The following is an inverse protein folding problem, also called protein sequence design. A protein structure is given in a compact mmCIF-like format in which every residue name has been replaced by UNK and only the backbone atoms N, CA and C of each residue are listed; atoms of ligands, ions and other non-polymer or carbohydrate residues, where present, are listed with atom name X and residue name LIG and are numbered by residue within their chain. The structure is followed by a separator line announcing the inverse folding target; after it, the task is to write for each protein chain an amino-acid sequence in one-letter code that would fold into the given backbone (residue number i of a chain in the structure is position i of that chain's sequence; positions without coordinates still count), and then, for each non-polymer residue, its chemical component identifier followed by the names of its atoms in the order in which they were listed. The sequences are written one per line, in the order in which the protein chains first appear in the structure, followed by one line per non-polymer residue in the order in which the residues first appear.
data_IF_990567988569
#
_entry.id   IF_990567988569
#
_cell.length_a   1.000
_cell.length_b   1.000
_cell.length_c   1.000
_cell.angle_alpha   90.00
_cell.angle_beta   90.00
_cell.angle_gamma   90.00
#
_symmetry.space_group_name_H-M   'P 1'
#
loop_
_entity.id
_entity.type
_entity.pdbx_description
1 polymer ?
#
# COMPACT_ATOMS: atom_id res chain seq x y z
N UNK A 1 -3.30 -19.83 -16.56
CA UNK A 1 -2.71 -18.30 -16.46
C UNK A 1 -2.77 -17.40 -15.50
N UNK A 2 -1.49 -17.01 -14.78
CA UNK A 2 -1.79 -16.06 -13.77
C UNK A 2 -2.65 -14.68 -13.79
N UNK A 3 -3.06 -14.48 -12.93
CA UNK A 3 -3.73 -12.91 -13.18
C UNK A 3 -3.46 -12.00 -13.82
N UNK A 4 -1.90 -11.86 -13.74
CA UNK A 4 -1.08 -10.45 -13.94
C UNK A 4 -0.30 -11.12 -14.98
N UNK A 5 -0.34 -12.28 -15.92
CA UNK A 5 1.16 -12.73 -16.58
C UNK A 5 1.43 -11.41 -17.80
N UNK A 6 2.59 -11.34 -17.76
CA UNK A 6 2.80 -10.04 -19.17
C UNK A 6 2.86 -8.35 -18.60
N UNK A 7 2.21 -8.57 -17.40
CA UNK A 7 2.44 -7.09 -17.21
C UNK A 7 3.41 -6.66 -15.78
N UNK A 8 3.58 -5.62 -15.75
CA UNK A 8 5.00 -5.09 -14.93
C UNK A 8 4.06 -4.49 -13.64
N UNK A 9 4.21 -4.72 -12.69
CA UNK A 9 3.89 -3.83 -11.48
C UNK A 9 5.58 -3.05 -10.95
N UNK A 10 5.16 -1.87 -10.55
CA UNK A 10 5.68 -1.24 -9.58
C UNK A 10 5.09 -0.93 -8.40
N UNK A 11 5.77 -1.46 -7.22
CA UNK A 11 5.35 -1.68 -5.87
C UNK A 11 6.62 -0.80 -5.38
N UNK A 12 5.65 0.36 -4.33
CA UNK A 12 6.55 1.34 -3.49
C UNK A 12 6.44 0.62 -1.93
N UNK A 13 7.84 0.69 -1.14
CA UNK A 13 7.43 0.19 0.09
C UNK A 13 7.14 -1.22 0.05
N UNK A 14 8.10 -1.73 -1.04
CA UNK A 14 7.86 -3.24 -1.20
C UNK A 14 8.73 -4.15 0.02
N UNK A 15 9.55 -4.25 0.29
CA UNK A 15 10.54 -4.82 1.13
C UNK A 15 10.04 -5.69 2.55
N UNK A 16 8.87 -4.95 3.07
CA UNK A 16 8.71 -5.50 3.87
C UNK A 16 6.87 -5.47 4.48
N UNK A 17 6.01 -6.31 4.97
CA UNK A 17 4.84 -6.45 4.95
C UNK A 17 3.79 -6.45 4.23
N UNK A 18 3.00 -5.14 4.20
CA UNK A 18 1.97 -5.42 2.62
C UNK A 18 2.56 -5.39 1.60
N UNK A 19 3.39 -4.61 1.45
CA UNK A 19 4.22 -4.29 0.23
C UNK A 19 4.87 -5.68 -0.27
N UNK A 20 5.85 -6.92 0.77
CA UNK A 20 5.73 -7.59 0.59
C UNK A 20 5.12 -8.74 0.32
N UNK A 21 4.15 -8.30 0.86
CA UNK A 21 2.78 -10.01 0.59
C UNK A 21 2.59 -9.74 -0.88
N UNK A 22 2.21 -8.40 -1.38
CA UNK A 22 1.86 -7.84 -2.61
C UNK A 22 2.62 -8.29 -4.02
N UNK A 23 4.40 -8.00 -3.23
CA UNK A 23 4.85 -8.46 -4.26
C UNK A 23 5.19 -10.05 -4.64
N UNK A 24 5.16 -10.55 -3.16
CA UNK A 24 4.79 -12.37 -3.64
C UNK A 24 3.79 -12.99 -4.08
N UNK A 25 2.57 -12.04 -3.61
CA UNK A 25 1.48 -11.86 -4.43
C UNK A 25 1.65 -12.34 -5.95
N UNK A 26 2.02 -10.53 -6.86
CA UNK A 26 1.67 -10.73 -7.78
C UNK A 26 3.16 -11.41 -8.72
N UNK A 27 4.29 -11.73 -7.92
CA UNK A 27 4.44 -12.61 -8.35
C UNK A 27 4.21 -14.22 -8.80
N UNK A 28 3.53 -14.79 -8.29
CA UNK A 28 2.56 -15.83 -8.03
C UNK A 28 1.31 -15.66 -9.31
N UNK A 29 0.93 -14.71 -9.42
CA UNK A 29 0.19 -14.22 -10.49
C UNK A 29 0.95 -14.07 -11.88
N UNK A 30 2.33 -14.13 -12.27
CA UNK A 30 2.55 -14.22 -13.68
C UNK A 30 3.48 -12.86 -13.66
N UNK A 31 3.52 -11.51 -12.87
CA UNK A 31 3.70 -10.40 -13.15
C UNK A 31 5.24 -9.72 -13.19
N UNK A 32 6.09 -9.31 -13.84
CA UNK A 32 7.20 -8.70 -13.85
C UNK A 32 7.31 -7.71 -13.03
N UNK A 33 7.99 -7.66 -11.69
CA UNK A 33 7.84 -6.93 -10.52
C UNK A 33 9.18 -5.60 -10.84
N UNK A 34 9.29 -4.52 -9.95
CA UNK A 34 9.88 -3.12 -10.03
C UNK A 34 9.49 -3.10 -8.71
N UNK A 35 10.54 -3.37 -7.61
CA UNK A 35 10.35 -3.36 -6.26
C UNK A 35 11.27 -2.08 -5.59
N UNK A 36 10.23 -0.80 -5.44
CA UNK A 36 10.76 0.22 -4.65
C UNK A 36 10.84 0.27 -3.42
N UNK A 37 12.04 1.17 -2.61
CA UNK A 37 12.08 0.72 -1.11
C UNK A 37 13.00 1.91 -0.70
N UNK A 38 12.91 2.70 0.42
CA UNK A 38 14.13 3.44 0.47
C UNK A 38 15.26 2.74 1.32
N UNK A 39 15.21 1.28 1.64
CA UNK A 39 16.18 0.30 1.98
C UNK A 39 17.01 -0.14 1.18
N UNK A 40 18.38 -0.20 0.97
CA UNK A 40 19.36 -1.37 -0.11
C UNK A 40 18.68 -2.47 -0.11
N UNK A 41 18.16 -2.99 1.13
CA UNK A 41 17.95 -4.39 1.74
C UNK A 41 16.88 -4.91 0.69
N UNK A 42 15.95 -4.16 0.10
CA UNK A 42 14.88 -4.16 -1.23
C UNK A 42 16.09 -5.21 -2.26
N UNK A 43 17.00 -5.07 -2.84
CA UNK A 43 17.67 -5.70 -3.25
C UNK A 43 17.81 -7.63 -2.95
N UNK A 44 17.75 -7.96 -1.63
CA UNK A 44 17.74 -9.02 -1.43
C UNK A 44 16.38 -9.89 -2.03
N UNK A 45 15.34 -9.23 -1.76
CA UNK A 45 14.41 -9.54 -1.72
C UNK A 45 13.57 -9.47 -3.14
N UNK A 46 14.28 -8.63 -4.01
CA UNK A 46 14.51 -8.76 -5.89
C UNK A 46 15.44 -10.67 -5.63
N UNK A 47 16.40 -10.47 -5.33
CA UNK A 47 17.42 -11.53 -5.67
C UNK A 47 16.63 -13.00 -5.33
N UNK A 48 15.91 -12.84 -3.69
CA UNK A 48 15.45 -14.19 -3.47
C UNK A 48 13.68 -14.39 -4.15
N UNK A 49 13.10 -13.69 -4.87
CA UNK A 49 12.68 -13.68 -6.11
C UNK A 49 12.71 -14.35 -7.16
N UNK A 50 13.69 -13.57 -8.31
CA UNK A 50 14.69 -14.15 -9.13
C UNK A 50 15.26 -15.18 -9.31
N UNK A 51 15.60 -15.66 -7.90
CA UNK A 51 15.51 -17.00 -7.88
C UNK A 51 15.17 -18.42 -7.54
N UNK A 52 13.70 -17.94 -7.43
CA UNK A 52 12.53 -18.67 -7.57
C UNK A 52 11.77 -18.74 -8.90
N UNK A 53 12.39 -18.23 -10.13
CA UNK A 53 12.06 -18.21 -11.66
C UNK A 53 11.33 -16.77 -11.99
N UNK A 54 10.83 -15.36 -11.05
CA UNK A 54 10.25 -14.11 -11.15
C UNK A 54 11.33 -13.62 -11.40
N UNK A 55 10.61 -12.80 -12.40
CA UNK A 55 11.21 -11.61 -13.46
C UNK A 55 11.07 -10.19 -12.15
N UNK A 56 12.26 -10.04 -11.74
CA UNK A 56 12.39 -8.99 -10.57
C UNK A 56 13.35 -7.64 -10.83
N UNK A 57 13.04 -6.32 -10.62
CA UNK A 57 13.88 -5.65 -10.26
C UNK A 57 13.43 -4.54 -9.41
N UNK A 58 15.16 -4.62 -8.92
CA UNK A 58 15.31 -3.41 -7.28
C UNK A 58 15.38 -2.49 -7.78
N UNK A 59 14.89 -0.96 -6.98
CA UNK A 59 15.10 0.21 -7.49
C UNK A 59 15.29 1.00 -5.66
N UNK A 60 16.54 1.34 -5.75
CA UNK A 60 16.34 2.13 -4.07
C UNK A 60 15.98 3.80 -4.79
N UNK A 61 15.13 3.99 -3.64
CA UNK A 61 14.64 5.55 -4.02
C UNK A 61 13.49 6.04 -2.51
N UNK A 62 14.21 7.39 -2.39
CA UNK A 62 12.75 8.06 -1.17
C UNK A 62 11.90 8.29 -2.26
N UNK A 63 10.79 8.05 -1.39
CA UNK A 63 9.42 8.77 -2.30
C UNK A 63 9.06 9.77 -2.10
N UNK A 64 9.44 10.26 -1.36
CA UNK A 64 9.30 11.77 -0.88
C UNK A 64 10.34 13.01 -1.51
N UNK A 65 11.23 12.84 -2.53
CA UNK A 65 12.30 13.35 -3.19
C UNK A 65 11.73 12.82 -4.46
N UNK A 66 11.16 13.82 -5.05
CA UNK A 66 10.98 13.58 -7.00
C UNK A 66 11.87 13.49 -8.13
N UNK A 67 13.05 13.93 -7.60
CA UNK A 67 14.14 13.16 -8.66
C UNK A 67 14.49 11.97 -8.33
N UNK A 68 14.99 11.42 -7.16
CA UNK A 68 14.87 10.25 -6.95
C UNK A 68 13.94 9.43 -7.34
N UNK A 69 12.74 9.50 -7.01
CA UNK A 69 12.18 8.80 -8.15
C UNK A 69 12.12 8.87 -9.26
N UNK A 70 12.02 9.98 -10.01
CA UNK A 70 11.68 10.06 -10.94
C UNK A 70 13.45 9.11 -11.80
N UNK A 71 14.62 9.34 -11.35
CA UNK A 71 15.70 8.43 -11.85
C UNK A 71 15.34 7.19 -11.44
N UNK A 72 14.04 6.54 -10.06
CA UNK A 72 14.87 5.03 -10.17
C UNK A 72 13.97 4.31 -11.36
N UNK A 73 12.50 5.31 -11.61
CA UNK A 73 11.50 5.01 -12.25
C UNK A 73 12.08 4.54 -13.56
N UNK A 74 13.64 5.91 -14.53
CA UNK A 74 14.21 5.70 -15.56
C UNK A 74 14.88 3.82 -15.41
N UNK A 75 15.40 4.06 -14.62
CA UNK A 75 16.10 3.20 -14.43
C UNK A 75 15.78 1.40 -14.55
N UNK A 76 14.46 1.38 -13.90
CA UNK A 76 13.51 -0.01 -14.01
C UNK A 76 13.12 0.03 -15.53
N UNK A 77 12.86 1.18 -15.98
CA UNK A 77 12.32 0.87 -17.23
C UNK A 77 12.94 0.38 -18.05
N UNK A 78 14.25 0.89 -17.79
CA UNK A 78 16.12 0.54 -19.09
C UNK A 78 15.66 -1.10 -18.91
N UNK A 79 15.12 -1.44 -17.94
CA UNK A 79 15.25 -3.33 -17.30
C UNK A 79 13.90 -3.62 -17.83
N UNK A 80 12.83 -3.29 -17.34
CA UNK A 80 11.90 -3.92 -17.36
C UNK A 80 10.90 -3.43 -18.88
N UNK A 81 11.29 -2.16 -19.69
CA UNK A 81 10.67 -1.92 -20.80
C UNK A 81 9.20 -1.01 -20.50
N UNK A 82 8.59 -1.71 -19.64
CA UNK A 82 7.38 -0.87 -19.51
C UNK A 82 6.71 -0.79 -17.62
N UNK A 83 5.93 -0.12 -17.65
CA UNK A 83 5.07 -0.20 -16.10
C UNK A 83 3.48 -0.29 -16.25
N UNK A 84 2.81 -1.17 -16.45
CA UNK A 84 1.26 -1.44 -16.54
C UNK A 84 0.63 -1.47 -15.20
N UNK A 85 1.08 -1.53 -14.06
CA UNK A 85 0.38 -1.14 -12.47
C UNK A 85 1.48 -0.83 -11.81
N UNK A 86 0.80 0.16 -11.07
CA UNK A 86 1.42 0.98 -9.96
C UNK A 86 0.49 0.58 -8.66
N UNK A 87 1.54 0.56 -7.84
CA UNK A 87 1.07 0.19 -6.13
C UNK A 87 1.60 1.12 -5.50
N UNK A 88 1.00 2.19 -4.65
CA UNK A 88 1.56 3.03 -3.88
C UNK A 88 0.86 2.90 -2.65
N UNK A 89 1.96 1.76 -2.30
CA UNK A 89 1.97 1.23 -0.58
C UNK A 89 2.90 1.74 0.22
N UNK A 90 3.77 2.33 -0.09
CA UNK A 90 4.78 3.16 1.08
C UNK A 90 4.28 4.30 2.49
N UNK A 91 4.27 3.89 3.47
CA UNK A 91 3.64 4.52 4.08
C UNK A 91 4.17 4.18 5.47
N UNK A 92 3.77 5.42 6.22
CA UNK A 92 3.93 5.34 7.91
C UNK A 92 2.85 5.58 8.67
N UNK A 93 3.59 5.19 9.52
CA UNK A 93 2.32 5.62 11.11
C UNK A 93 3.55 5.82 12.50
N UNK A 94 3.32 6.87 12.84
CA UNK A 94 3.63 7.41 14.57
C UNK A 94 2.84 7.87 15.17
N UNK A 95 2.70 7.33 16.37
CA UNK A 95 1.75 7.43 17.41
C UNK A 95 1.76 8.55 18.25
N UNK A 96 0.95 9.61 18.36
CA UNK A 96 0.94 10.81 19.13
C UNK A 96 -0.09 11.82 19.27
N UNK A 97 -0.37 11.73 20.48
CA UNK A 97 -1.83 12.76 21.05
C UNK A 97 -1.68 14.20 19.82
N UNK A 98 -2.60 14.90 19.60
CA UNK A 98 -2.91 15.84 19.00
C UNK A 98 -2.02 16.59 18.95
N UNK A 99 -2.14 17.53 20.61
CA UNK A 99 -1.59 18.13 21.19
C UNK A 99 0.10 18.10 21.37
N UNK A 100 0.78 16.95 21.51
CA UNK A 100 1.83 16.17 21.75
C UNK A 100 2.60 15.88 20.73
N UNK A 101 1.79 16.07 19.37
CA UNK A 101 2.85 15.81 17.96
C UNK A 101 3.31 16.64 17.43
N UNK A 102 4.54 16.44 17.58
CA UNK A 102 5.15 17.18 16.65
C UNK A 102 5.29 17.71 15.54
N UNK A 103 5.57 19.05 14.74
CA UNK A 103 5.35 19.62 13.04
C UNK A 103 6.18 18.65 12.62
N UNK A 104 7.13 18.27 13.10
CA UNK A 104 8.20 17.49 12.51
C UNK A 104 7.60 15.95 12.23
N UNK A 105 6.40 15.50 13.16
CA UNK A 105 6.34 14.00 13.11
C UNK A 105 4.78 13.89 11.66
N UNK A 106 4.16 15.13 12.07
CA UNK A 106 2.63 15.45 11.03
C UNK A 106 3.37 16.28 9.92
N UNK A 107 4.80 16.19 9.78
CA UNK A 107 5.10 17.08 8.18
C UNK A 107 5.84 15.60 7.81
N UNK A 108 6.52 14.24 8.31
CA UNK A 108 6.86 13.42 8.40
C UNK A 108 5.85 12.27 7.41
N UNK A 109 4.53 12.34 8.18
CA UNK A 109 3.46 11.91 7.69
C UNK A 109 2.77 12.39 6.10
N UNK A 110 2.63 13.59 6.25
CA UNK A 110 2.39 13.90 5.08
C UNK A 110 3.35 14.27 3.87
N UNK A 111 4.89 13.92 3.98
CA UNK A 111 5.77 13.54 3.14
C UNK A 111 5.37 12.60 2.49
N UNK A 112 5.74 11.16 3.35
CA UNK A 112 5.66 10.07 3.20
C UNK A 112 4.45 9.72 2.70
N UNK A 113 3.17 10.04 3.22
CA UNK A 113 1.68 9.02 2.73
C UNK A 113 1.15 9.77 1.53
N UNK A 114 1.28 11.23 1.65
CA UNK A 114 1.07 12.13 0.12
C UNK A 114 1.93 12.68 -0.78
N UNK A 115 2.74 13.54 -0.23
CA UNK A 115 3.79 13.82 -1.33
C UNK A 115 4.11 12.83 -1.88
N UNK A 116 4.78 11.42 -1.35
CA UNK A 116 5.60 10.34 -1.89
C UNK A 116 4.21 9.34 -2.97
N UNK A 117 3.23 9.53 -2.31
CA UNK A 117 2.23 8.76 -3.14
C UNK A 117 2.09 9.75 -4.74
N UNK A 118 1.91 10.81 -4.44
CA UNK A 118 1.45 11.75 -5.70
C UNK A 118 3.02 11.67 -6.29
N UNK A 119 4.06 12.19 -5.56
CA UNK A 119 5.14 12.22 -6.66
C UNK A 119 5.76 11.06 -7.68
N UNK A 120 5.20 9.88 -6.89
CA UNK A 120 5.07 8.35 -7.79
C UNK A 120 4.07 8.29 -8.83
N UNK A 121 2.73 8.65 -8.54
CA UNK A 121 2.24 8.56 -9.09
C UNK A 121 2.44 9.58 -10.74
N UNK A 122 2.78 10.75 -10.35
CA UNK A 122 3.10 11.73 -10.97
C UNK A 122 3.84 11.10 -12.42
N UNK A 123 4.82 10.66 -11.95
CA UNK A 123 6.23 9.89 -12.57
C UNK A 123 6.12 9.05 -13.61
N UNK A 124 4.80 8.42 -13.18
CA UNK A 124 4.40 6.77 -14.02
C UNK A 124 3.45 7.01 -14.77
N UNK A 125 2.54 8.00 -14.16
CA UNK A 125 1.31 8.38 -15.04
C UNK A 125 1.37 8.89 -16.12
N UNK A 126 2.31 9.38 -16.46
CA UNK A 126 2.26 10.13 -18.39
C UNK A 126 2.54 8.71 -19.73
N UNK A 127 2.93 7.65 -18.77
CA UNK A 127 3.54 6.50 -20.22
C UNK A 127 2.20 5.47 -19.58
N UNK A 128 1.71 5.57 -18.40
CA UNK A 128 0.08 4.51 -18.48
C UNK A 128 -0.54 5.03 -19.39
N UNK A 129 -1.09 6.51 -19.38
CA UNK A 129 -1.69 7.72 -20.34
C UNK A 129 -1.67 6.99 -21.58
N UNK A 130 0.20 6.84 -22.30
CA UNK A 130 -0.18 7.14 -23.44
C UNK A 130 -0.18 5.69 -24.10
N UNK A 131 -0.22 4.26 -23.30
CA UNK A 131 -1.13 3.37 -23.95
C UNK A 131 -2.10 2.79 -23.48
N UNK A 132 -3.10 3.87 -22.93
CA UNK A 132 -4.63 3.43 -22.46
C UNK A 132 -5.07 2.08 -21.64
N UNK A 133 -3.78 2.28 -21.09
CA UNK A 133 -4.13 0.55 -20.40
C UNK A 133 -2.88 0.64 -19.21
N UNK A 134 -3.53 0.64 -18.21
CA UNK A 134 -3.20 1.30 -16.70
C UNK A 134 -4.29 0.73 -15.17
N UNK A 135 -3.41 0.46 -14.59
CA UNK A 135 -3.89 -0.20 -12.67
C UNK A 135 -3.12 0.63 -12.20
N UNK A 136 -3.69 1.42 -11.06
CA UNK A 136 -3.06 2.40 -10.08
C UNK A 136 -3.89 1.49 -8.70
N UNK A 137 -3.30 1.33 -7.93
CA UNK A 137 -4.07 0.60 -6.54
C UNK A 137 -3.28 1.55 -5.27
N UNK A 138 -3.73 2.11 -4.47
CA UNK A 138 -3.48 3.10 -3.73
C UNK A 138 -3.76 2.41 -1.88
N UNK A 139 -2.53 2.34 -1.47
CA UNK A 139 -2.98 1.45 -0.20
C UNK A 139 -3.33 2.84 0.43
N UNK A 140 -4.65 2.90 1.12
CA UNK A 140 -5.04 3.51 2.20
C UNK A 140 -5.33 2.68 3.39
N UNK A 141 -6.08 3.07 4.65
CA UNK A 141 -6.42 2.57 5.99
C UNK A 141 -7.98 2.41 5.98
N UNK A 142 -8.79 1.32 6.91
CA UNK A 142 -9.60 1.70 7.41
C UNK A 142 -10.09 3.16 8.41
N UNK A 143 -8.62 3.29 8.75
CA UNK A 143 -8.72 4.32 10.45
C UNK A 143 -8.32 5.62 8.74
N UNK A 144 -9.18 6.86 9.41
CA UNK A 144 -9.20 7.98 8.64
C UNK A 144 -10.71 8.50 7.67
N UNK A 145 -11.01 7.54 7.04
CA UNK A 145 -12.06 7.47 6.07
C UNK A 145 -13.64 7.13 7.23
N UNK A 146 -13.10 5.70 7.73
CA UNK A 146 -14.11 5.09 8.57
C UNK A 146 -13.96 4.95 10.12
N UNK A 147 -13.43 4.41 10.05
CA UNK A 147 -12.93 4.82 11.80
C UNK A 147 -11.76 5.65 12.12
N UNK A 148 -11.40 6.07 13.42
CA UNK A 148 -10.40 6.60 13.50
C UNK A 148 -10.14 6.30 15.38
N UNK A 149 -9.18 5.66 15.65
CA UNK A 149 -8.06 5.79 17.09
C UNK A 149 -7.46 6.98 17.63
N UNK A 150 -7.66 7.11 18.85
CA UNK A 150 -6.76 7.89 19.70
C UNK A 150 -5.15 8.02 19.58
N UNK A 151 -4.46 8.90 19.00
CA UNK A 151 -2.99 9.44 18.43
C UNK A 151 -2.58 8.96 17.00
N UNK A 152 -3.79 8.79 16.37
CA UNK A 152 -3.43 8.27 14.69
C UNK A 152 -4.14 10.04 13.92
N UNK A 153 -4.16 10.67 14.76
CA UNK A 153 -4.36 11.76 14.07
C UNK A 153 -3.84 12.40 13.04
N UNK A 154 -2.87 12.39 12.82
CA UNK A 154 -2.17 12.80 11.55
C UNK A 154 -2.26 11.26 10.71
N UNK A 155 -2.09 9.78 10.92
CA UNK A 155 -2.19 9.06 10.11
C UNK A 155 -3.37 9.11 9.43
N UNK A 156 -4.43 8.93 9.96
CA UNK A 156 -5.37 8.77 9.85
C UNK A 156 -6.00 9.83 8.97
N UNK A 157 -5.50 11.63 8.56
CA UNK A 157 -5.23 12.85 7.60
C UNK A 157 -5.09 12.15 6.45
N UNK A 158 -3.50 11.62 6.55
CA UNK A 158 -3.42 11.31 5.27
C UNK A 158 -4.12 9.93 4.44
N UNK A 159 -4.47 8.90 5.13
CA UNK A 159 -5.18 8.21 4.77
C UNK A 159 -6.88 8.17 3.81
N UNK A 160 -7.28 9.29 4.72
CA UNK A 160 -8.16 9.95 4.53
C UNK A 160 -8.08 10.74 2.80
N UNK A 161 -7.22 12.08 2.72
CA UNK A 161 -6.42 12.38 1.53
C UNK A 161 -6.72 11.30 0.33
N UNK A 162 -5.67 10.19 0.54
CA UNK A 162 -5.26 8.85 -0.53
C UNK A 162 -6.65 8.52 -1.23
N UNK A 163 -7.71 7.99 -0.08
CA UNK A 163 -9.62 7.98 -1.02
C UNK A 163 -9.99 9.09 -1.67
N UNK A 164 -9.79 10.16 -0.93
CA UNK A 164 -10.29 11.33 -1.82
C UNK A 164 -9.23 11.49 -3.39
N UNK A 165 -7.99 11.14 -2.96
CA UNK A 165 -7.16 11.37 -4.62
C UNK A 165 -7.82 9.90 -5.07
N UNK A 166 -7.78 9.13 -4.88
CA UNK A 166 -8.09 8.01 -5.81
C UNK A 166 -9.44 8.27 -6.30
N UNK A 167 -10.12 8.95 -6.01
CA UNK A 167 -11.69 8.85 -6.50
C UNK A 167 -11.51 10.35 -7.48
N UNK A 168 -10.55 11.00 -7.46
CA UNK A 168 -9.91 12.21 -8.53
C UNK A 168 -9.38 11.63 -9.74
N UNK A 169 -8.08 10.98 -9.33
CA UNK A 169 -7.81 10.41 -10.64
C UNK A 169 -8.90 9.36 -10.97
N UNK A 170 -9.16 8.55 -10.70
CA UNK A 170 -10.37 7.64 -11.17
C UNK A 170 -11.31 8.25 -12.42
N UNK A 171 -11.57 9.61 -11.52
CA UNK A 171 -12.74 10.16 -12.48
C UNK A 171 -11.93 10.97 -13.92
N UNK A 172 -10.41 11.29 -13.52
CA UNK A 172 -9.76 11.89 -14.07
C UNK A 172 -9.12 11.53 -15.65
N UNK A 173 -8.84 10.26 -15.44
CA UNK A 173 -8.19 9.20 -16.04
C UNK A 173 -9.17 7.97 -16.35
N UNK A 174 -10.43 7.98 -16.20
CA UNK A 174 -10.96 6.95 -16.70
C UNK A 174 -11.18 6.74 -18.67
N UNK A 175 -11.08 7.79 -19.52
CA UNK A 175 -11.53 7.74 -20.68
C UNK A 175 -10.15 7.60 -21.11
N UNK A 176 -9.07 7.49 -20.47
CA UNK A 176 -7.81 7.06 -20.97
C UNK A 176 -7.13 5.75 -20.53
N UNK A 177 -8.30 5.04 -19.94
CA UNK A 177 -7.90 3.43 -19.84
C UNK A 177 -7.47 3.43 -18.67
N UNK A 178 -7.41 4.09 -17.59
CA UNK A 178 -7.06 3.94 -16.23
C UNK A 178 -7.84 3.88 -15.39
N UNK A 179 -7.41 2.61 -14.58
CA UNK A 179 -8.24 2.25 -13.48
C UNK A 179 -7.79 2.47 -12.21
N UNK A 180 -7.99 3.40 -11.33
CA UNK A 180 -7.73 3.70 -9.78
C UNK A 180 -8.46 3.30 -8.94
N UNK A 181 -7.80 2.66 -7.96
CA UNK A 181 -8.72 1.72 -6.75
C UNK A 181 -8.17 1.85 -5.38
N UNK A 182 -8.70 2.20 -4.39
CA UNK A 182 -7.96 2.11 -2.80
C UNK A 182 -8.20 0.41 -2.32
N UNK A 183 -7.35 0.11 -1.58
CA UNK A 183 -7.42 -0.75 -0.57
C UNK A 183 -7.45 -0.16 0.59
N UNK A 184 -8.22 -0.68 1.70
CA UNK A 184 -8.76 0.10 2.74
C UNK A 184 -8.54 -1.10 4.04
N UNK A 185 -7.23 -1.60 4.55
CA UNK A 185 -6.58 -2.48 5.47
C UNK A 185 -7.39 -2.46 6.98
N UNK A 186 -7.97 -2.77 7.48
CA UNK A 186 -7.32 -3.24 8.87
C UNK A 186 -6.69 -3.86 9.45
N UNK A 187 -6.72 -4.16 10.76
CA UNK A 187 -5.16 -4.92 11.03
C UNK A 187 -4.78 -6.05 10.08
N UNK A 188 -3.40 -5.65 9.82
CA UNK A 188 -2.19 -6.61 9.17
C UNK A 188 -1.30 -6.83 9.76
N UNK A 189 -1.00 -8.26 10.17
CA UNK A 189 0.12 -8.99 10.95
C UNK A 189 1.52 -8.07 10.23
N UNK A 190 2.15 -7.57 10.51
CA UNK A 190 2.99 -6.68 9.42
C UNK A 190 4.40 -5.77 11.10
N UNK A 191 5.27 -5.33 10.55
CA UNK A 191 6.38 -4.66 11.51
C UNK A 191 5.26 -3.16 11.77
N UNK A 192 4.14 -2.62 11.08
CA UNK A 192 4.00 -1.42 11.18
C UNK A 192 3.26 -2.20 12.25
N UNK A 193 1.98 -2.49 12.71
CA UNK A 193 1.48 -3.36 13.54
C UNK A 193 2.51 -3.25 14.80
N UNK A 194 3.60 -4.31 14.44
CA UNK A 194 4.76 -4.34 15.70
C UNK A 194 5.04 -3.17 16.44
N UNK A 195 5.33 -2.25 15.04
CA UNK A 195 5.67 -0.68 15.95
C UNK A 195 4.68 -0.25 16.38
N UNK A 196 3.29 -0.34 15.99
CA UNK A 196 2.11 0.59 17.00
C UNK A 196 1.89 -0.52 18.21
N UNK A 197 1.98 -1.68 18.57
CA UNK A 197 2.14 -2.14 19.75
C UNK A 197 3.23 -1.93 20.85
N UNK A 198 4.34 -1.89 20.26
CA UNK A 198 5.51 -1.55 20.95
C UNK A 198 5.34 0.36 21.36
N UNK A 199 4.55 1.00 20.74
CA UNK A 199 4.18 2.43 21.35
C UNK A 199 3.49 2.23 21.94
N UNK A 200 2.26 1.42 22.03
CA UNK A 200 1.12 1.45 22.99
C UNK A 200 1.22 0.66 24.30
N UNK A 201 2.26 -0.34 24.38
CA UNK A 201 2.86 -0.67 25.51
C UNK A 201 4.17 -1.54 25.07
N UNK A 202 5.16 -0.83 25.74
CA UNK A 202 6.59 -1.30 25.17
C UNK A 202 6.66 -2.03 26.40
N UNK A 203 6.17 -2.66 27.14
CA UNK A 203 6.56 -3.78 28.23
C UNK A 203 5.95 -5.31 27.82
N UNK A 204 4.66 -4.99 26.81
CA UNK A 204 3.94 -6.44 26.63
C UNK A 204 3.26 -5.60 25.12
N UNK A 205 4.27 -5.86 24.12
CA UNK A 205 3.39 -5.41 22.35
C UNK A 205 2.50 -6.49 22.45
N UNK A 206 2.97 -8.30 22.46
CA UNK A 206 2.30 -9.00 21.91
C UNK A 206 0.75 -9.11 22.67
N UNK A 207 0.56 -8.83 23.82
CA UNK A 207 -0.77 -8.53 24.34
C UNK A 207 -1.55 -7.22 23.41
N UNK A 208 -0.73 -6.16 23.43
CA UNK A 208 -1.32 -5.43 22.00
C UNK A 208 -1.89 -5.95 20.87
N UNK A 209 -1.29 -6.53 20.38
CA UNK A 209 -1.70 -7.43 19.15
C UNK A 209 -2.45 -8.86 19.21
N UNK A 210 -2.59 -9.17 20.65
CA UNK A 210 -3.91 -10.18 21.00
C UNK A 210 -5.10 -9.11 20.85
N UNK A 211 -5.13 -8.18 21.93
CA UNK A 211 -6.37 -7.63 21.72
C UNK A 211 -6.58 -7.20 20.83
N UNK A 212 -6.02 -6.27 19.91
CA UNK A 212 -5.92 -6.05 18.36
C UNK A 212 -7.15 -7.52 17.77
N UNK A 213 -6.65 -8.65 17.78
CA UNK A 213 -7.30 -9.73 17.35
C UNK A 213 -8.56 -9.90 17.60
N UNK A 214 -8.72 -9.44 19.38
CA UNK A 214 -10.09 -10.07 20.12
C UNK A 214 -10.66 -9.06 19.23
N UNK A 215 -10.83 -7.54 19.06
CA UNK A 215 -11.35 -7.01 18.90
C UNK A 215 -11.84 -6.96 17.39
N UNK A 216 -11.39 -7.92 16.34
CA UNK A 216 -11.81 -8.40 15.03
C UNK A 216 -13.00 -9.15 14.70
N UNK A 217 -14.10 -9.38 14.37
CA UNK A 217 -14.57 -10.05 14.33
C UNK A 217 -14.59 -11.73 13.75
N UNK A 218 -13.81 -11.51 12.96
CA UNK A 218 -12.27 -12.74 12.42
C UNK A 218 -11.61 -13.22 13.44
N UNK A 219 -10.96 -12.64 14.83
CA UNK A 219 -10.56 -12.85 15.97
C UNK A 219 -9.21 -13.14 15.34
N UNK A 220 -8.35 -12.54 14.53
CA UNK A 220 -6.76 -12.81 13.98
C UNK A 220 -6.78 -11.50 13.01
N UNK A 221 -5.23 -10.90 13.37
CA UNK A 221 -4.92 -9.67 12.18
C UNK A 221 -4.87 -10.70 10.79
N UNK A 222 -5.07 -9.96 9.20
CA UNK A 222 -5.13 -10.31 8.51
C UNK A 222 -3.76 -10.57 7.92
N UNK A 223 -3.16 -12.04 7.03
CA UNK A 223 -1.90 -11.89 6.37
C UNK A 223 -1.48 -10.98 5.39
N UNK A 224 -0.43 -10.51 5.21
CA UNK A 224 -0.26 -9.52 3.93
C UNK A 224 -0.14 -10.36 2.81
N UNK A 225 -0.33 -11.41 2.54
CA UNK A 225 -0.79 -12.00 1.06
C UNK A 225 -1.94 -11.91 1.16
N UNK A 226 -3.31 -11.43 1.96
CA UNK A 226 -4.72 -11.78 2.07
C UNK A 226 -4.75 -10.17 1.11
N UNK A 227 -3.88 -9.07 1.35
CA UNK A 227 -4.28 -8.11 1.03
C UNK A 227 -3.47 -7.95 -0.28
N UNK A 228 -2.64 -9.07 -0.37
CA UNK A 228 -1.67 -9.13 -1.93
C UNK A 228 -2.85 -10.21 -3.07
N UNK A 229 -3.74 -10.29 -2.47
CA UNK A 229 -4.55 -10.98 -3.83
C UNK A 229 -5.61 -10.40 -3.85
N UNK A 230 -6.41 -9.18 -2.87
CA UNK A 230 -7.51 -8.27 -3.20
C UNK A 230 -6.71 -7.17 -4.00
N UNK A 231 -5.09 -6.79 -4.11
CA UNK A 231 -4.32 -5.97 -5.10
C UNK A 231 -4.15 -6.38 -5.87
N UNK A 232 -4.29 -8.31 -5.98
CA UNK A 232 -3.91 -8.71 -7.74
C UNK A 232 -5.07 -8.73 -8.21
N UNK A 233 -6.36 -8.95 -7.68
CA UNK A 233 -7.77 -8.71 -8.22
C UNK A 233 -8.06 -7.74 -9.06
N UNK A 234 -8.05 -6.14 -8.06
CA UNK A 234 -7.85 -4.63 -8.35
C UNK A 234 -6.99 -4.62 -9.98
N UNK A 235 -5.70 -5.48 -10.26
CA UNK A 235 -4.91 -4.71 -10.54
C UNK A 235 -4.82 -5.78 -12.17
N UNK A 236 -5.55 -6.65 -12.30
CA UNK A 236 -6.10 -7.65 -12.90
C UNK A 236 -7.17 -7.36 -14.07
N UNK A 237 -7.85 -7.68 -15.24
CA UNK A 237 -8.82 -7.69 -15.94
C UNK A 237 -10.25 -8.40 -15.17
N UNK A 238 -10.08 -8.86 -14.87
CA UNK A 238 -10.99 -9.43 -13.46
C UNK A 238 -12.07 -8.25 -13.01
N UNK A 239 -11.23 -6.99 -12.56
CA UNK A 239 -11.92 -5.72 -12.21
C UNK A 239 -12.24 -4.73 -12.95
N UNK A 240 -12.19 -4.89 -14.25
CA UNK A 240 -12.22 -4.02 -15.14
C UNK A 240 -13.02 -3.16 -15.20
N UNK A 241 -14.58 -3.36 -14.61
CA UNK A 241 -15.30 -2.28 -14.34
C UNK A 241 -15.21 -1.98 -13.17
N UNK A 242 -14.38 -1.91 -11.84
CA UNK A 242 -14.23 -1.23 -10.72
C UNK A 242 -13.15 -0.53 -11.40
N UNK A 243 -13.52 1.33 -10.75
CA UNK A 243 -12.93 2.60 -10.55
C UNK A 243 -13.24 3.68 -9.34
N UNK A 244 -11.98 4.10 -8.68
CA UNK A 244 -12.68 5.40 -8.23
C UNK A 244 -13.43 4.22 -6.43
N UNK A 245 -13.00 3.02 -6.78
CA UNK A 245 -13.79 2.38 -5.42
C UNK A 245 -12.84 2.37 -3.99
N UNK A 246 -13.47 2.11 -3.03
CA UNK A 246 -12.61 2.03 -1.74
C UNK A 246 -13.18 0.52 -1.27
N UNK A 247 -12.30 -0.56 -1.46
CA UNK A 247 -12.46 -1.59 -0.87
C UNK A 247 -11.26 -2.06 0.32
N UNK A 248 -12.40 -2.36 1.27
CA UNK A 248 -12.30 -2.74 2.51
C UNK A 248 -11.78 -4.21 2.77
N UNK A 249 -10.64 -4.32 3.54
CA UNK A 249 -9.86 -5.85 4.17
C UNK A 249 -10.04 -5.65 5.02
N UNK A 250 -10.88 -6.02 6.18
CA UNK A 250 -10.64 -5.88 7.87
C UNK A 250 -11.51 -6.56 8.70
N UNK A 251 -11.38 -7.68 8.32
CA UNK A 251 -11.93 -8.98 8.98
C UNK A 251 -13.52 -8.45 9.53
N UNK A 252 -13.75 -7.52 8.87
CA UNK A 252 -15.40 -7.05 9.97
C UNK A 252 -14.92 -6.08 10.79
N UNK A 253 -14.05 -5.78 11.04
CA UNK A 253 -13.48 -4.95 12.23
C UNK A 253 -14.27 -3.80 12.18
N UNK A 254 -14.79 -2.98 11.17
CA UNK A 254 -15.51 -1.45 10.91
C UNK A 254 -16.61 -1.97 11.43
N UNK A 255 -17.41 -2.89 11.23
CA UNK A 255 -18.50 -3.15 11.44
C UNK A 255 -19.27 -3.45 12.89
N UNK A 256 -18.79 -3.75 13.50
CA UNK A 256 -19.94 -3.43 14.83
C UNK A 256 -19.83 -2.24 15.37
N UNK A 257 -21.68 -2.06 15.94
CA UNK A 257 -21.75 -0.76 16.56
C UNK A 257 -20.74 -0.20 18.21
N UNK A 258 -20.63 -1.66 18.63
CA UNK A 258 -19.89 -2.02 20.12
C UNK A 258 -19.08 -3.54 20.10
N UNK A 259 -17.89 -3.07 20.17
CA UNK A 259 -16.66 -4.22 20.25
C UNK A 259 -16.92 -4.84 21.80
N UNK A 260 -17.50 -4.64 22.49
CA UNK A 260 -17.64 -5.07 23.97
C UNK A 260 -18.72 -5.77 24.31
N UNK A 261 -19.97 -5.94 23.83
CA UNK A 261 -21.11 -6.82 23.82
C UNK A 261 -20.98 -8.65 23.86
N UNK A 262 -20.20 -9.02 24.24
CA UNK A 262 -19.87 -10.56 24.25
C UNK A 262 -21.38 -10.81 23.98
N UNK A 263 -22.21 -11.50 22.93
CA UNK A 263 -23.25 -12.37 22.92
C UNK A 263 -22.64 -13.98 22.58
#
# INVERSE_FOLDING_TARGET
MGKLTGKTALITGALQGIGEGIARTFARHGANLILLDISPEIEKLADELCGRGHRCTAVVADVRDPASVAAAIKRAKEKEGRIDILVNNAGVCRLGSFLDMSDDDRDFHIDINIKGVWNVTKAVLPEIIARKDGRIVMMSSVTGDMVADPGETAYALTKAAIVGLTKSLAVEYAQSGIRVNAICPGYVRTPMAESIARQSNPEDPESVLTEMAKAIPMRRLADPLEVGELAAFLASDESSYLTGTQNVIDGGSTLPETVSVGI
#
